data_IF_218591655845
#
_entry.id   IF_218591655845
#
_cell.length_a   1.000
_cell.length_b   1.000
_cell.length_c   1.000
_cell.angle_alpha   90.00
_cell.angle_beta   90.00
_cell.angle_gamma   90.00
#
_symmetry.space_group_name_H-M   'P 1'
#
loop_
_entity.id
_entity.type
_entity.pdbx_description
1 polymer ?
#
# COMPACT_ATOMS: atom_id res chain seq x y z
N UNK A 1 -25.95 32.07 -23.34
CA UNK A 1 -26.33 31.44 -21.87
C UNK A 1 -26.69 29.91 -21.49
N UNK A 2 -27.42 29.51 -22.50
CA UNK A 2 -28.28 27.93 -21.78
C UNK A 2 -26.57 27.36 -22.05
N UNK A 3 -25.94 26.55 -23.14
CA UNK A 3 -24.46 26.34 -23.19
C UNK A 3 -23.74 25.87 -22.66
N UNK A 4 -23.43 27.59 -21.75
CA UNK A 4 -22.54 27.52 -20.90
C UNK A 4 -23.10 26.85 -19.26
N UNK A 5 -23.61 27.26 -19.04
CA UNK A 5 -24.77 26.17 -18.07
C UNK A 5 -25.04 24.89 -17.94
N UNK A 6 -24.72 24.15 -19.13
CA UNK A 6 -24.61 22.73 -19.18
C UNK A 6 -23.29 22.23 -19.65
N UNK A 7 -22.63 23.21 -20.01
CA UNK A 7 -21.13 22.53 -19.89
C UNK A 7 -20.60 23.00 -18.58
N UNK A 8 -20.92 23.54 -17.18
CA UNK A 8 -20.69 23.65 -16.35
C UNK A 8 -21.36 22.41 -15.52
N UNK A 9 -22.31 21.71 -15.43
CA UNK A 9 -22.96 20.88 -15.04
C UNK A 9 -22.31 19.72 -15.84
N UNK A 10 -22.14 19.14 -16.50
CA UNK A 10 -21.07 18.18 -17.16
C UNK A 10 -19.28 17.89 -16.33
N UNK A 11 -18.69 19.42 -15.88
CA UNK A 11 -17.71 20.21 -15.57
C UNK A 11 -18.16 18.85 -14.00
N UNK A 12 -19.11 19.59 -13.25
CA UNK A 12 -19.45 19.05 -12.22
C UNK A 12 -19.63 17.89 -12.24
N UNK A 13 -20.11 16.77 -13.07
CA UNK A 13 -20.26 15.58 -12.95
C UNK A 13 -18.89 14.68 -12.75
N UNK A 14 -17.97 15.25 -14.39
CA UNK A 14 -16.77 14.97 -14.27
C UNK A 14 -15.89 15.02 -13.27
N UNK A 15 -16.17 16.08 -12.40
CA UNK A 15 -15.48 16.35 -11.03
C UNK A 15 -15.70 15.32 -10.29
N UNK A 16 -16.99 14.26 -10.01
CA UNK A 16 -17.76 13.49 -8.90
C UNK A 16 -17.28 12.62 -9.33
N UNK A 17 -16.60 12.50 -9.97
CA UNK A 17 -15.93 10.93 -10.60
C UNK A 17 -14.27 10.81 -10.53
N UNK A 18 -13.84 12.54 -9.60
CA UNK A 18 -12.14 12.50 -9.55
C UNK A 18 -11.33 12.63 -10.81
N UNK A 19 -11.90 13.58 -11.57
CA UNK A 19 -11.37 14.03 -12.87
C UNK A 19 -10.85 15.51 -12.41
N UNK A 20 -9.75 15.71 -12.67
CA UNK A 20 -9.35 17.03 -12.57
C UNK A 20 -10.28 18.06 -13.21
N UNK A 21 -10.27 19.29 -12.90
CA UNK A 21 -10.90 20.55 -13.49
C UNK A 21 -10.44 20.88 -15.34
N UNK A 22 -9.05 20.34 -15.48
CA UNK A 22 -8.04 20.87 -16.68
C UNK A 22 -8.47 19.51 -17.61
N UNK A 23 -8.36 18.11 -17.09
CA UNK A 23 -9.17 16.81 -17.76
C UNK A 23 -10.59 16.91 -18.39
N UNK A 24 -11.76 17.86 -17.25
CA UNK A 24 -13.04 17.91 -17.58
C UNK A 24 -13.00 19.10 -18.67
N UNK A 25 -12.28 19.77 -18.55
CA UNK A 25 -12.68 20.97 -19.48
C UNK A 25 -12.32 20.23 -21.16
N UNK A 26 -11.20 19.42 -21.25
CA UNK A 26 -10.46 18.97 -22.26
C UNK A 26 -11.09 17.67 -22.76
N UNK A 27 -11.99 17.21 -22.11
CA UNK A 27 -13.21 15.91 -22.51
C UNK A 27 -14.15 16.41 -22.94
N UNK A 28 -14.62 17.47 -22.84
CA UNK A 28 -15.53 18.46 -23.22
C UNK A 28 -15.46 18.92 -24.93
N UNK A 29 -14.30 19.19 -25.14
CA UNK A 29 -13.83 19.16 -26.61
C UNK A 29 -14.59 18.23 -27.34
N UNK A 30 -14.24 16.92 -26.81
CA UNK A 30 -14.67 15.41 -27.60
C UNK A 30 -15.97 15.14 -27.39
N UNK A 31 -16.60 15.21 -27.97
CA UNK A 31 -18.36 14.85 -28.02
C UNK A 31 -18.65 13.92 -28.02
N UNK A 32 -17.88 12.72 -28.60
CA UNK A 32 -18.42 11.31 -28.95
C UNK A 32 -17.61 11.02 -27.38
N UNK A 33 -16.55 11.30 -26.83
CA UNK A 33 -16.15 11.00 -25.45
C UNK A 33 -16.71 11.54 -24.45
N UNK A 34 -17.22 12.37 -24.54
CA UNK A 34 -18.13 12.91 -23.26
C UNK A 34 -19.67 12.93 -23.28
N UNK A 35 -20.29 11.94 -24.80
CA UNK A 35 -21.33 11.31 -24.42
C UNK A 35 -21.22 9.91 -23.72
N UNK A 36 -20.11 9.10 -23.94
CA UNK A 36 -19.90 7.66 -23.89
C UNK A 36 -19.64 8.14 -22.22
N UNK A 37 -18.77 9.23 -21.84
CA UNK A 37 -18.75 9.47 -20.58
C UNK A 37 -19.83 9.89 -19.41
N UNK A 38 -20.76 10.49 -20.04
CA UNK A 38 -21.90 10.60 -19.53
C UNK A 38 -22.57 9.59 -19.23
N UNK A 39 -22.76 8.60 -20.64
CA UNK A 39 -23.48 7.13 -20.75
C UNK A 39 -22.89 6.37 -19.38
N UNK A 40 -21.59 6.13 -19.15
CA UNK A 40 -20.90 5.12 -18.06
C UNK A 40 -21.32 5.71 -16.90
N UNK A 41 -20.83 7.16 -16.41
CA UNK A 41 -21.39 7.36 -15.39
C UNK A 41 -22.84 7.36 -14.99
N UNK A 42 -24.02 7.40 -15.45
CA UNK A 42 -25.36 6.97 -15.45
C UNK A 42 -25.37 5.71 -14.99
N UNK A 43 -25.11 4.46 -16.20
CA UNK A 43 -24.75 3.06 -15.27
C UNK A 43 -24.10 2.60 -15.02
N UNK A 44 -23.04 3.46 -14.01
CA UNK A 44 -22.57 3.07 -12.96
C UNK A 44 -23.27 3.26 -11.70
N UNK A 45 -23.91 4.67 -11.88
CA UNK A 45 -24.61 4.74 -10.92
C UNK A 45 -25.64 4.21 -10.43
N UNK A 46 -26.50 3.27 -11.39
CA UNK A 46 -28.09 2.33 -11.35
C UNK A 46 -27.23 0.88 -10.61
N UNK A 47 -25.60 0.32 -10.99
CA UNK A 47 -25.21 -0.39 -10.69
C UNK A 47 -24.85 -1.07 -9.46
N UNK A 48 -24.39 0.67 -8.63
CA UNK A 48 -23.82 0.69 -7.44
C UNK A 48 -25.39 1.34 -6.77
N UNK A 49 -26.26 0.91 -6.55
CA UNK A 49 -27.47 1.73 -5.26
C UNK A 49 -26.62 1.86 -3.91
N UNK A 50 -26.68 3.24 -3.93
CA UNK A 50 -25.88 3.17 -2.23
C UNK A 50 -24.91 4.03 -2.36
N UNK A 51 -24.17 3.97 -3.03
CA UNK A 51 -23.11 4.89 -3.17
C UNK A 51 -23.15 6.23 -3.34
N UNK A 52 -23.01 7.10 -2.68
CA UNK A 52 -23.66 8.80 -3.22
C UNK A 52 -22.37 9.58 -3.87
N UNK A 53 -21.24 8.68 -4.16
CA UNK A 53 -20.23 9.18 -4.93
C UNK A 53 -19.26 7.52 -5.48
N UNK A 54 -19.33 7.79 -6.57
CA UNK A 54 -18.83 7.10 -7.25
C UNK A 54 -17.16 7.23 -6.84
N UNK A 55 -16.24 6.16 -6.10
CA UNK A 55 -14.86 6.34 -5.89
C UNK A 55 -13.47 6.34 -6.86
N UNK A 56 -12.51 7.79 -7.10
CA UNK A 56 -11.99 7.75 -7.74
C UNK A 56 -10.73 7.06 -8.89
N UNK A 57 -11.00 5.90 -7.98
CA UNK A 57 -10.66 4.73 -8.37
C UNK A 57 -11.15 3.83 -9.58
N UNK A 58 -12.66 4.19 -9.38
CA UNK A 58 -13.88 3.61 -10.35
C UNK A 58 -13.84 4.84 -11.60
N UNK A 59 -14.09 5.86 -11.20
CA UNK A 59 -14.06 6.92 -12.02
C UNK A 59 -12.76 6.81 -12.97
N UNK A 60 -11.79 6.97 -12.64
CA UNK A 60 -10.43 7.02 -13.65
C UNK A 60 -10.73 5.74 -14.83
N UNK A 61 -11.15 4.47 -14.46
CA UNK A 61 -11.50 3.43 -15.09
C UNK A 61 -12.68 3.93 -16.09
N UNK A 62 -13.98 4.31 -15.79
CA UNK A 62 -14.61 4.56 -16.45
C UNK A 62 -13.97 5.46 -17.21
N UNK A 63 -13.40 6.56 -17.25
CA UNK A 63 -12.34 7.49 -18.25
C UNK A 63 -11.80 7.19 -19.02
N UNK A 64 -10.83 5.78 -18.54
CA UNK A 64 -10.10 4.78 -19.32
C UNK A 64 -10.82 4.48 -20.80
N UNK A 65 -12.10 3.69 -20.04
CA UNK A 65 -13.54 3.31 -21.24
C UNK A 65 -13.93 3.93 -22.11
N UNK A 66 -13.68 5.42 -21.50
CA UNK A 66 -14.77 6.18 -22.44
C UNK A 66 -13.65 6.50 -23.43
N UNK A 67 -12.52 7.06 -22.84
CA UNK A 67 -11.05 7.79 -24.04
C UNK A 67 -10.98 6.30 -25.22
N UNK A 68 -10.51 5.24 -24.42
CA UNK A 68 -9.56 4.45 -25.16
C UNK A 68 -10.72 3.38 -25.93
N UNK A 69 -11.96 3.23 -25.69
CA UNK A 69 -12.50 2.28 -26.55
C UNK A 69 -12.42 2.70 -27.84
N UNK A 70 -13.29 1.86 -28.89
CA UNK A 70 -13.15 1.91 -30.31
C UNK A 70 -14.74 1.68 -30.31
N UNK A 71 -15.24 2.54 -31.68
CA UNK A 71 -16.72 2.26 -31.93
C UNK A 71 -17.34 1.08 -32.12
N UNK A 72 -16.55 0.03 -32.32
CA UNK A 72 -16.66 -1.42 -32.80
C UNK A 72 -17.18 -2.13 -31.58
N UNK A 73 -16.77 -1.91 -30.41
CA UNK A 73 -17.35 -2.40 -28.62
C UNK A 73 -17.56 -1.30 -28.29
N UNK A 74 -18.61 -0.56 -29.13
CA UNK A 74 -19.44 0.26 -28.13
C UNK A 74 -20.55 -0.57 -27.53
N UNK A 75 -21.20 -1.28 -27.97
CA UNK A 75 -22.17 -2.10 -27.67
C UNK A 75 -22.00 -3.35 -26.36
N UNK A 76 -20.64 -3.52 -25.89
CA UNK A 76 -20.04 -4.46 -25.55
C UNK A 76 -19.78 -3.49 -23.96
N UNK A 77 -19.77 -2.04 -23.99
CA UNK A 77 -19.35 -1.12 -22.89
C UNK A 77 -19.83 -1.62 -21.17
N UNK A 78 -21.10 -1.74 -21.47
CA UNK A 78 -21.99 -2.44 -20.30
C UNK A 78 -21.48 -3.78 -19.57
N UNK A 79 -20.66 -4.27 -20.18
CA UNK A 79 -20.59 -5.65 -19.78
C UNK A 79 -19.12 -5.27 -18.79
N UNK A 80 -18.11 -4.22 -19.32
CA UNK A 80 -17.06 -3.94 -19.06
C UNK A 80 -17.45 -3.28 -17.50
N UNK A 81 -18.22 -2.27 -17.83
CA UNK A 81 -18.79 -1.22 -16.67
C UNK A 81 -19.02 -1.81 -15.40
N UNK A 82 -20.22 -3.32 -16.01
CA UNK A 82 -20.69 -4.24 -14.71
C UNK A 82 -19.48 -4.36 -13.99
N UNK A 83 -17.87 -5.02 -14.32
CA UNK A 83 -16.59 -5.72 -14.40
C UNK A 83 -16.24 -4.52 -13.19
N UNK A 84 -16.49 -3.28 -13.65
CA UNK A 84 -15.41 -2.03 -12.72
C UNK A 84 -16.47 -2.22 -11.86
N UNK A 85 -17.36 -1.86 -11.92
CA UNK A 85 -18.67 -1.97 -10.68
C UNK A 85 -18.52 -2.80 -9.30
N UNK A 86 -18.09 -3.90 -9.92
CA UNK A 86 -17.94 -4.93 -9.56
C UNK A 86 -16.53 -5.29 -8.50
N UNK A 87 -15.45 -4.14 -9.13
CA UNK A 87 -14.46 -4.59 -8.08
C UNK A 87 -13.73 -5.96 -9.29
N UNK A 88 -13.70 -6.26 -9.93
CA UNK A 88 -13.43 -7.46 -11.03
C UNK A 88 -12.35 -6.78 -11.80
N UNK A 89 -12.77 -5.31 -12.15
CA UNK A 89 -11.69 -4.57 -13.19
C UNK A 89 -10.84 -3.48 -12.25
N UNK A 90 -9.93 -3.77 -11.63
CA UNK A 90 -8.60 -2.76 -10.85
C UNK A 90 -8.09 -2.36 -11.50
N UNK A 91 -7.66 -1.84 -12.64
CA UNK A 91 -6.47 -1.11 -13.16
C UNK A 91 -6.92 -1.08 -14.46
N UNK A 92 -5.90 0.10 -15.12
CA UNK A 92 -6.03 0.43 -16.17
C UNK A 92 -5.51 -0.69 -17.75
N UNK A 93 -4.68 -1.50 -16.70
CA UNK A 93 -3.86 -2.87 -17.97
C UNK A 93 -5.09 -3.72 -18.18
N UNK A 94 -5.47 -4.37 -17.07
CA UNK A 94 -6.87 -5.13 -17.25
C UNK A 94 -8.17 -4.76 -17.85
N UNK A 95 -8.36 -3.38 -17.88
CA UNK A 95 -9.46 -2.82 -18.70
C UNK A 95 -8.90 -2.80 -20.42
N UNK A 96 -7.75 -2.20 -20.36
CA UNK A 96 -6.71 -2.41 -21.87
C UNK A 96 -7.02 -3.88 -22.53
N UNK A 97 -6.50 -4.61 -21.77
CA UNK A 97 -6.33 -6.21 -21.96
C UNK A 97 -7.86 -6.80 -22.34
N UNK A 98 -9.12 -6.13 -21.96
CA UNK A 98 -10.56 -6.92 -21.83
C UNK A 98 -11.07 -5.73 -23.29
N UNK A 99 -10.95 -4.46 -23.69
CA UNK A 99 -10.94 -3.88 -24.51
C UNK A 99 -10.47 -4.49 -25.45
N UNK A 100 -9.03 -5.14 -25.67
CA UNK A 100 -8.19 -5.60 -26.82
C UNK A 100 -8.82 -6.83 -27.69
N UNK A 101 -9.31 -8.03 -26.09
CA UNK A 101 -9.69 -9.51 -26.53
C UNK A 101 -11.16 -8.92 -27.10
N UNK A 102 -12.02 -8.14 -26.57
CA UNK A 102 -13.35 -7.79 -27.17
C UNK A 102 -13.43 -7.44 -28.62
N UNK A 103 -12.29 -6.46 -28.97
CA UNK A 103 -12.06 -5.67 -30.29
C UNK A 103 -11.67 -6.73 -31.73
N UNK A 104 -10.62 -7.93 -30.73
CA UNK A 104 -10.72 -9.52 -31.64
C UNK A 104 -11.00 -10.60 -31.63
N UNK A 105 -12.42 -10.62 -31.04
CA UNK A 105 -13.36 -11.20 -30.65
C UNK A 105 -14.88 -10.30 -30.56
N UNK A 106 -15.10 -9.75 -31.77
CA UNK A 106 -17.00 -8.92 -31.73
C UNK A 106 -17.73 -10.03 -31.82
N UNK A 107 -17.61 -11.07 -31.96
CA UNK A 107 -19.08 -11.89 -31.66
C UNK A 107 -19.79 -12.05 -30.68
N UNK A 108 -20.60 -12.07 -30.64
CA UNK A 108 -21.88 -12.09 -29.28
C UNK A 108 -22.09 -13.53 -29.77
N UNK A 109 -22.52 -14.83 -28.76
CA UNK A 109 -22.23 -14.09 -27.13
C UNK A 109 -20.72 -14.29 -27.06
N UNK A 110 -20.22 -13.13 -25.98
CA UNK A 110 -18.85 -13.20 -25.72
C UNK A 110 -18.76 -14.15 -24.31
N UNK A 111 -17.42 -14.89 -25.02
CA UNK A 111 -17.04 -15.78 -24.00
C UNK A 111 -16.41 -15.32 -22.60
N UNK A 112 -17.40 -15.48 -21.82
CA UNK A 112 -16.81 -14.63 -20.23
C UNK A 112 -15.69 -15.57 -20.15
N UNK A 113 -15.49 -16.72 -19.95
CA UNK A 113 -14.07 -17.14 -19.05
C UNK A 113 -13.03 -17.17 -19.96
N UNK A 114 -12.94 -17.21 -21.22
CA UNK A 114 -11.93 -16.58 -22.11
C UNK A 114 -11.84 -14.83 -21.93
N UNK A 115 -12.75 -14.35 -21.61
CA UNK A 115 -12.45 -12.60 -21.33
C UNK A 115 -11.68 -12.77 -20.35
N UNK A 116 -12.17 -13.22 -19.06
CA UNK A 116 -12.01 -13.04 -18.07
C UNK A 116 -10.61 -13.68 -17.71
N UNK A 117 -9.80 -14.35 -18.02
CA UNK A 117 -8.41 -14.99 -18.36
C UNK A 117 -7.09 -14.45 -19.15
N UNK A 118 -8.26 -14.05 -20.51
CA UNK A 118 -7.13 -12.99 -20.98
C UNK A 118 -6.78 -11.60 -20.74
N UNK A 119 -7.51 -11.19 -19.73
CA UNK A 119 -7.77 -10.22 -18.86
C UNK A 119 -7.28 -9.80 -18.06
N UNK A 120 -7.01 -11.10 -17.29
CA UNK A 120 -7.06 -11.10 -15.74
C UNK A 120 -8.03 -10.38 -14.76
N UNK A 121 -8.95 -10.56 -15.07
CA UNK A 121 -10.08 -10.24 -13.94
C UNK A 121 -10.53 -11.14 -13.51
N UNK A 122 -10.41 -10.92 -11.96
CA UNK A 122 -10.53 -11.11 -10.70
C UNK A 122 -9.26 -11.78 -10.42
N UNK A 123 -7.95 -11.56 -11.39
CA UNK A 123 -6.87 -11.92 -10.69
C UNK A 123 -6.00 -10.63 -9.70
N UNK A 124 -5.52 -11.16 -8.51
CA UNK A 124 -5.17 -9.64 -7.85
C UNK A 124 -3.92 -10.69 -7.09
N UNK A 125 -3.09 -9.95 -7.74
CA UNK A 125 -1.23 -9.94 -6.97
C UNK A 125 -1.42 -9.48 -5.49
N UNK A 126 -0.83 -10.41 -5.03
CA UNK A 126 -0.45 -9.94 -3.48
C UNK A 126 1.02 -9.09 -3.29
N UNK A 127 1.46 -8.27 -2.41
CA UNK A 127 2.78 -8.02 -2.13
C UNK A 127 3.53 -9.11 -2.00
N UNK A 128 3.15 -10.11 -1.25
CA UNK A 128 3.85 -11.34 -1.10
C UNK A 128 4.37 -12.34 -2.44
N UNK A 129 3.24 -12.12 -3.06
CA UNK A 129 3.54 -12.68 -4.37
C UNK A 129 4.78 -11.93 -5.26
N UNK A 130 4.76 -10.96 -5.12
CA UNK A 130 5.43 -9.82 -5.81
C UNK A 130 6.88 -10.31 -5.19
N UNK A 131 7.05 -9.92 -4.24
CA UNK A 131 8.80 -10.38 -2.83
C UNK A 131 9.11 -11.31 -3.34
N UNK A 132 8.21 -12.54 -3.53
CA UNK A 132 8.87 -13.60 -3.72
C UNK A 132 9.25 -14.09 -5.20
N UNK A 133 8.47 -13.61 -6.10
CA UNK A 133 8.80 -13.62 -7.52
C UNK A 133 10.08 -12.40 -7.80
N UNK A 134 10.01 -11.67 -7.52
CA UNK A 134 11.62 -11.02 -7.77
C UNK A 134 12.50 -11.41 -6.19
N UNK A 135 12.09 -11.73 -5.50
CA UNK A 135 13.45 -12.89 -5.05
C UNK A 135 14.11 -13.90 -5.84
N UNK A 136 13.21 -14.42 -6.11
CA UNK A 136 13.57 -15.70 -7.04
C UNK A 136 14.19 -15.07 -8.34
N UNK A 137 13.79 -13.86 -9.05
CA UNK A 137 14.87 -13.05 -10.08
C UNK A 137 16.07 -12.41 -9.24
N UNK A 138 16.13 -11.88 -8.38
CA UNK A 138 17.16 -11.75 -8.49
C UNK A 138 18.05 -12.61 -7.28
N UNK A 139 17.75 -13.90 -7.46
CA UNK A 139 18.55 -15.28 -6.88
C UNK A 139 19.26 -15.59 -8.29
N UNK A 140 18.25 -15.81 -8.92
CA UNK A 140 18.58 -15.91 -10.67
C UNK A 140 19.93 -15.04 -11.35
N UNK A 141 20.14 -14.03 -10.85
CA UNK A 141 20.61 -12.71 -11.78
C UNK A 141 22.01 -12.41 -10.68
N UNK A 142 21.96 -13.42 -9.59
CA UNK A 142 22.74 -12.96 -7.99
C UNK A 142 24.12 -12.51 -8.51
N UNK A 143 25.32 -13.43 -9.07
CA UNK A 143 26.62 -13.56 -9.89
C UNK A 143 26.78 -12.07 -10.53
N UNK A 144 25.99 -11.94 -11.51
CA UNK A 144 26.22 -10.57 -12.94
C UNK A 144 25.75 -9.22 -11.81
N UNK A 145 25.03 -9.33 -10.58
CA UNK A 145 24.62 -8.38 -9.59
C UNK A 145 25.11 -8.22 -9.16
N UNK A 146 26.37 -9.06 -8.51
CA UNK A 146 27.51 -8.47 -7.50
C UNK A 146 28.28 -8.44 -8.21
N UNK A 147 29.11 -8.47 -9.56
CA UNK A 147 29.74 -7.99 -10.24
C UNK A 147 29.66 -6.86 -10.86
N UNK A 148 28.23 -6.60 -11.39
CA UNK A 148 27.71 -5.41 -11.92
C UNK A 148 27.44 -4.23 -11.39
N UNK A 149 27.15 -4.44 -9.84
CA UNK A 149 26.41 -3.74 -9.15
C UNK A 149 25.23 -2.82 -9.38
N UNK A 150 25.60 -1.42 -9.42
CA UNK A 150 24.45 -0.65 -9.80
C UNK A 150 24.16 -0.51 -11.50
N UNK A 151 25.44 -0.93 -12.25
CA UNK A 151 25.85 -0.91 -13.32
C UNK A 151 24.82 -1.42 -13.62
N UNK A 152 24.30 -2.97 -12.99
CA UNK A 152 23.28 -3.85 -13.89
C UNK A 152 22.03 -3.47 -14.29
N UNK A 153 21.59 -3.62 -15.91
CA UNK A 153 20.72 -3.49 -16.17
C UNK A 153 19.10 -3.79 -15.12
N UNK A 154 18.62 -2.75 -14.67
CA UNK A 154 17.23 -2.69 -13.59
C UNK A 154 16.26 -3.07 -14.74
N UNK A 155 16.10 -2.27 -15.80
CA UNK A 155 15.38 -2.70 -16.93
C UNK A 155 15.17 -4.36 -17.24
N UNK A 156 16.13 -4.88 -17.26
CA UNK A 156 15.71 -6.29 -17.96
C UNK A 156 15.00 -7.70 -16.87
N UNK A 157 15.59 -7.02 -15.41
CA UNK A 157 14.67 -7.61 -14.48
C UNK A 157 13.39 -7.35 -14.28
N UNK A 158 13.08 -5.79 -14.17
CA UNK A 158 11.47 -5.39 -14.23
C UNK A 158 11.01 -5.81 -15.97
N UNK A 159 11.78 -6.11 -17.02
CA UNK A 159 10.77 -6.82 -17.87
C UNK A 159 10.68 -7.89 -17.13
N UNK A 160 11.37 -8.97 -16.86
CA UNK A 160 11.54 -10.49 -16.52
C UNK A 160 10.28 -10.37 -15.49
N UNK A 161 9.92 -9.61 -14.40
CA UNK A 161 9.28 -9.81 -13.62
C UNK A 161 7.82 -8.96 -14.33
N UNK A 162 7.86 -8.47 -14.58
CA UNK A 162 6.38 -8.20 -15.95
C UNK A 162 5.74 -9.48 -16.61
N UNK A 163 6.35 -10.67 -17.09
CA UNK A 163 6.53 -11.79 -17.87
C UNK A 163 6.09 -12.84 -16.86
N UNK A 164 6.36 -12.61 -15.78
CA UNK A 164 5.83 -13.67 -14.61
C UNK A 164 4.80 -12.77 -13.52
N UNK A 165 5.00 -11.67 -13.36
CA UNK A 165 3.43 -10.96 -13.06
C UNK A 165 2.80 -9.69 -14.15
N UNK A 166 2.14 -10.25 -15.06
CA UNK A 166 1.68 -9.47 -16.23
C UNK A 166 0.24 -8.55 -15.07
N UNK A 167 0.20 -9.28 -14.41
CA UNK A 167 -1.22 -8.07 -13.82
C UNK A 167 -0.64 -7.21 -12.35
N UNK A 168 0.34 -7.55 -11.81
CA UNK A 168 0.77 -6.86 -11.32
C UNK A 168 0.63 -4.97 -11.38
N UNK A 169 0.85 -4.45 -10.30
CA UNK A 169 1.25 -3.05 -10.34
C UNK A 169 2.77 -2.83 -9.86
N UNK A 170 3.14 -1.78 -11.75
CA UNK A 170 4.73 -1.80 -11.81
C UNK A 170 5.29 -0.91 -10.90
N UNK A 171 4.47 0.19 -10.64
CA UNK A 171 5.20 0.47 -8.84
C UNK A 171 5.50 -0.10 -7.72
N UNK A 172 4.21 -0.92 -7.31
CA UNK A 172 4.63 -1.85 -6.67
C UNK A 172 6.19 -3.12 -6.63
N UNK A 173 6.29 -3.60 -8.15
CA UNK A 173 7.28 -4.22 -8.75
C UNK A 173 8.28 -3.95 -8.45
N UNK A 174 8.19 -2.18 -8.76
CA UNK A 174 9.71 -1.72 -8.86
C UNK A 174 9.86 -1.13 -7.79
N UNK A 175 9.01 -0.96 -6.61
CA UNK A 175 9.39 0.00 -5.36
C UNK A 175 10.43 -1.44 -4.47
N UNK A 176 9.72 -2.50 -4.82
CA UNK A 176 10.24 -3.66 -4.35
C UNK A 176 11.38 -4.24 -4.78
N UNK A 177 11.82 -4.27 -6.07
CA UNK A 177 12.95 -4.66 -6.76
C UNK A 177 13.97 -3.67 -6.38
N UNK A 178 13.62 -2.20 -6.23
CA UNK A 178 15.14 -1.48 -5.87
C UNK A 178 15.06 -1.66 -4.11
N UNK A 179 14.04 -1.94 -3.50
CA UNK A 179 15.02 -2.42 -1.70
C UNK A 179 15.15 -3.65 -2.26
N UNK A 180 15.15 -5.27 -2.03
CA UNK A 180 16.09 -6.30 -2.53
C UNK A 180 17.24 -5.85 -3.33
N UNK A 181 17.40 -5.36 -4.41
CA UNK A 181 18.79 -4.47 -4.83
C UNK A 181 19.37 -3.73 -3.76
N UNK A 182 18.91 -2.94 -2.95
CA UNK A 182 19.67 -2.26 -2.36
C UNK A 182 20.05 -3.15 -0.40
N UNK A 183 19.32 -4.17 -0.03
CA UNK A 183 19.54 -5.00 0.86
C UNK A 183 20.78 -5.90 0.27
N UNK A 184 20.61 -6.34 -1.20
CA UNK A 184 21.63 -7.31 -1.76
C UNK A 184 23.31 -6.63 -1.95
N UNK A 185 23.35 -5.36 -2.38
CA UNK A 185 23.92 -4.52 -3.12
C UNK A 185 24.65 -3.70 -2.05
N UNK A 186 23.94 -3.44 -0.92
CA UNK A 186 23.89 -2.30 -0.19
C UNK A 186 24.14 -0.57 -0.90
N UNK A 187 24.26 0.41 -0.34
CA UNK A 187 24.44 1.98 -0.67
C UNK A 187 25.09 2.01 -2.05
N UNK A 188 24.25 2.74 -2.99
CA UNK A 188 25.19 3.41 -3.80
C UNK A 188 26.23 4.58 -3.52
N UNK A 189 27.57 4.14 -3.59
CA UNK A 189 28.59 5.29 -3.60
C UNK A 189 28.46 5.97 -4.41
N UNK A 190 28.27 5.98 -5.79
CA UNK A 190 27.95 6.92 -6.64
C UNK A 190 27.14 8.38 -6.35
N UNK A 191 26.26 8.02 -6.08
CA UNK A 191 25.43 9.10 -5.66
C UNK A 191 25.09 10.20 -4.58
N UNK A 192 26.50 10.27 -3.91
CA UNK A 192 27.17 11.02 -2.96
C UNK A 192 27.89 12.69 -3.92
N UNK A 193 28.02 12.32 -5.00
CA UNK A 193 28.14 13.81 -5.76
C UNK A 193 27.08 14.42 -6.43
N UNK A 194 25.63 14.60 -6.36
CA UNK A 194 24.88 14.77 -6.95
C UNK A 194 23.78 15.52 -5.68
N UNK A 195 23.72 16.40 -5.17
CA UNK A 195 22.85 17.11 -4.19
C UNK A 195 22.88 18.54 -4.27
N UNK A 196 22.43 19.44 -5.73
CA UNK A 196 22.45 20.97 -5.59
C UNK A 196 20.98 21.00 -5.62
N UNK A 197 20.57 21.88 -4.68
CA UNK A 197 19.57 22.13 -3.75
C UNK A 197 18.35 22.29 -4.94
N UNK A 198 17.16 21.29 -4.06
CA UNK A 198 15.49 22.13 -5.15
C UNK A 198 15.00 21.68 -3.81
N UNK A 199 14.81 22.65 -3.06
CA UNK A 199 13.77 23.23 -1.82
C UNK A 199 12.35 22.94 -2.89
N UNK A 200 11.19 22.48 -2.59
CA UNK A 200 10.21 22.64 -2.72
C UNK A 200 9.27 22.74 -1.66
N UNK A 201 8.93 24.17 -0.95
CA UNK A 201 7.81 24.72 -0.18
C UNK A 201 6.11 24.47 -0.23
N UNK A 202 5.85 23.93 0.66
CA UNK A 202 4.03 23.78 0.78
C UNK A 202 3.84 24.04 2.62
N UNK A 203 3.15 24.67 2.20
CA UNK A 203 2.21 25.09 3.49
C UNK A 203 1.22 24.36 4.32
N UNK A 204 0.72 24.35 5.31
CA UNK A 204 -0.84 23.74 6.40
C UNK A 204 -1.63 24.24 6.02
N UNK A 205 -2.69 23.45 5.94
CA UNK A 205 -4.35 24.03 6.21
C UNK A 205 -4.31 23.74 7.76
N UNK A 206 -5.54 24.89 8.13
CA UNK A 206 -5.94 24.74 9.87
C UNK A 206 -6.85 23.79 10.26
N UNK A 207 -6.86 23.46 11.17
CA UNK A 207 -7.68 22.53 12.29
C UNK A 207 -8.88 23.34 12.72
N UNK A 208 -10.59 22.61 12.87
CA UNK A 208 -11.59 22.87 13.29
C UNK A 208 -12.09 21.48 14.30
N UNK A 209 -11.81 21.52 15.70
CA UNK A 209 -12.47 19.97 16.35
C UNK A 209 -14.21 20.75 17.22
N UNK A 210 -14.46 19.90 17.53
CA UNK A 210 -15.59 20.04 18.06
C UNK A 210 -15.67 18.84 19.10
N UNK A 211 -16.06 18.46 20.31
CA UNK A 211 -16.10 17.71 21.07
C UNK A 211 -17.48 17.00 21.92
N UNK A 212 -17.66 15.61 22.02
CA UNK A 212 -17.99 15.29 23.13
C UNK A 212 -17.89 13.52 23.15
N UNK A 213 -18.64 13.21 24.36
CA UNK A 213 -18.68 12.49 25.61
C UNK A 213 -18.51 11.04 26.33
N UNK A 214 -18.39 11.05 27.63
CA UNK A 214 -17.91 9.96 28.13
C UNK A 214 -19.34 8.92 28.65
N UNK A 215 -19.52 7.61 28.28
CA UNK A 215 -19.99 6.42 29.40
C UNK A 215 -19.51 5.41 29.14
N UNK A 216 -19.56 4.72 30.83
CA UNK A 216 -19.25 3.59 31.10
C UNK A 216 -20.52 2.60 30.71
N UNK A 217 -20.03 1.56 30.40
CA UNK A 217 -20.57 0.60 31.19
C UNK A 217 -19.86 -1.30 31.24
N UNK A 218 -20.45 -2.22 32.19
CA UNK A 218 -20.08 -3.25 32.06
C UNK A 218 -20.45 -4.41 31.10
N UNK A 219 -19.72 -5.44 31.20
CA UNK A 219 -20.42 -6.68 29.96
C UNK A 219 -19.86 -8.14 30.88
N UNK A 220 -21.32 -8.88 30.94
CA UNK A 220 -20.96 -9.75 31.44
C UNK A 220 -20.69 -11.20 30.18
N UNK A 221 -20.36 -12.09 30.59
CA UNK A 221 -20.23 -12.81 28.85
C UNK A 221 -21.05 -13.94 28.34
N UNK A 222 -20.70 -14.52 27.69
CA UNK A 222 -22.02 -15.22 26.73
C UNK A 222 -20.86 -16.35 25.78
N UNK A 223 -21.72 -17.42 25.73
CA UNK A 223 -21.15 -18.80 25.26
C UNK A 223 -21.26 -19.19 24.29
N UNK A 224 -20.91 -18.43 23.38
CA UNK A 224 -21.09 -19.19 21.73
C UNK A 224 -20.34 -18.23 20.55
N UNK A 225 -19.16 -18.96 20.58
CA UNK A 225 -17.83 -18.50 19.95
C UNK A 225 -17.55 -19.62 19.01
N UNK A 226 -17.51 -20.29 17.47
CA UNK A 226 -17.47 -20.71 16.68
C UNK A 226 -16.23 -20.44 15.53
N UNK A 227 -15.20 -19.28 15.24
CA UNK A 227 -14.06 -19.30 14.78
C UNK A 227 -13.45 -17.86 15.53
N UNK A 228 -12.06 -17.77 14.89
CA UNK A 228 -10.85 -17.05 15.85
C UNK A 228 -11.22 -15.53 15.12
N UNK A 229 -12.22 -15.48 14.00
CA UNK A 229 -12.79 -14.06 13.62
C UNK A 229 -13.56 -13.30 14.75
N UNK A 230 -14.53 -14.90 15.06
CA UNK A 230 -15.72 -14.15 16.13
C UNK A 230 -14.92 -14.15 18.17
N UNK A 231 -13.56 -13.88 17.73
CA UNK A 231 -13.31 -14.03 19.09
C UNK A 231 -12.16 -12.35 19.30
N UNK A 232 -12.44 -11.87 17.86
CA UNK A 232 -11.66 -10.36 17.47
C UNK A 232 -12.78 -9.46 17.91
N UNK A 233 -13.93 -9.58 17.83
CA UNK A 233 -14.70 -8.67 18.59
C UNK A 233 -15.59 -9.22 19.57
N UNK A 234 -16.24 -7.69 20.08
CA UNK A 234 -17.48 -7.92 21.53
C UNK A 234 -17.10 -9.23 22.42
N UNK A 235 -16.48 -10.73 22.22
CA UNK A 235 -17.03 -11.83 23.31
C UNK A 235 -15.94 -11.73 24.69
N UNK A 236 -14.62 -10.95 24.61
CA UNK A 236 -13.55 -10.72 25.45
C UNK A 236 -13.14 -9.45 25.37
N UNK A 237 -13.38 -8.36 26.13
CA UNK A 237 -12.91 -7.12 26.41
C UNK A 237 -11.04 -6.89 26.03
N UNK A 238 -10.78 -7.75 24.95
CA UNK A 238 -9.31 -7.65 24.43
C UNK A 238 -9.13 -6.30 23.64
N UNK A 239 -8.39 -5.42 23.65
CA UNK A 239 -7.89 -4.54 22.97
C UNK A 239 -7.74 -4.85 21.85
N UNK A 240 -7.93 -3.90 20.75
CA UNK A 240 -7.37 -3.70 19.87
C UNK A 240 -5.30 -3.91 19.75
N UNK A 241 -5.02 -5.23 18.64
CA UNK A 241 -3.29 -5.02 19.13
C UNK A 241 -2.84 -3.57 18.52
N UNK A 242 -2.08 -2.79 19.88
CA UNK A 242 -1.50 -1.33 19.91
C UNK A 242 -2.63 -0.50 20.22
N UNK A 243 -4.03 -0.75 20.97
CA UNK A 243 -4.54 -0.12 22.21
C UNK A 243 -4.72 -0.57 23.49
N UNK A 244 -2.84 -0.63 24.14
CA UNK A 244 -2.42 -1.22 25.41
C UNK A 244 -2.63 0.51 25.68
N UNK A 245 -2.41 1.35 25.21
CA UNK A 245 -2.28 2.86 25.59
C UNK A 245 -3.60 2.96 26.66
N UNK A 246 -4.58 2.57 26.71
CA UNK A 246 -6.27 2.83 27.11
C UNK A 246 -5.95 2.05 28.34
N UNK A 247 -5.17 1.31 28.44
CA UNK A 247 -5.51 0.28 29.99
C UNK A 247 -4.78 1.12 31.09
N UNK A 248 -6.44 1.10 32.18
CA UNK A 248 -5.59 1.61 33.55
C UNK A 248 -4.31 1.13 34.20
N UNK A 249 -3.11 2.36 34.30
CA UNK A 249 -1.86 2.57 34.51
C UNK A 249 -1.16 3.24 33.38
N UNK A 250 -1.73 2.80 32.02
CA UNK A 250 -0.58 3.61 31.52
C UNK A 250 -0.58 5.02 30.96
N UNK A 251 0.32 5.48 31.07
CA UNK A 251 1.04 7.13 31.45
C UNK A 251 1.16 7.57 29.79
N UNK A 252 -0.27 8.39 29.12
CA UNK A 252 -0.25 8.76 27.87
C UNK A 252 -0.22 10.37 28.14
N UNK A 253 1.01 10.76 27.31
CA UNK A 253 1.18 12.27 27.69
C UNK A 253 -0.06 12.93 26.20
N UNK A 254 -0.82 13.93 26.64
CA UNK A 254 -1.98 14.18 25.03
C UNK A 254 -1.59 14.88 23.65
N UNK A 255 0.10 14.54 23.66
CA UNK A 255 0.65 14.33 22.48
C UNK A 255 1.18 12.98 22.03
N UNK A 256 1.43 12.16 22.60
CA UNK A 256 1.65 11.04 22.36
C UNK A 256 1.43 10.29 21.19
N UNK A 257 0.60 10.25 20.72
CA UNK A 257 0.00 9.60 19.80
C UNK A 257 -0.08 10.41 18.45
N UNK A 258 0.28 11.72 18.65
CA UNK A 258 0.55 13.16 17.58
C UNK A 258 1.74 12.78 17.06
N UNK A 259 3.03 12.52 18.28
CA UNK A 259 3.94 12.22 18.49
C UNK A 259 4.63 10.63 17.45
N UNK A 260 3.48 10.00 17.84
CA UNK A 260 4.02 8.72 16.83
C UNK A 260 3.65 8.49 16.17
N UNK A 261 2.18 9.61 15.08
CA UNK A 261 1.64 9.80 14.30
C UNK A 261 2.67 10.69 13.21
N UNK A 262 3.47 11.67 13.62
CA UNK A 262 4.47 12.85 13.37
C UNK A 262 5.49 11.78 12.76
N UNK A 263 6.32 11.37 13.98
CA UNK A 263 7.13 10.09 13.64
C UNK A 263 7.46 9.25 12.64
N UNK A 264 6.05 9.16 12.68
CA UNK A 264 5.44 7.95 11.49
C UNK A 264 5.70 8.35 10.09
N UNK A 265 5.72 9.76 9.62
CA UNK A 265 5.73 10.35 8.42
C UNK A 265 7.04 9.82 7.33
N UNK A 266 8.08 9.74 7.67
CA UNK A 266 9.25 9.46 7.20
C UNK A 266 10.44 8.97 8.06
N UNK A 267 10.85 8.47 7.74
CA UNK A 267 12.34 7.75 8.17
C UNK A 267 13.17 8.38 7.49
N UNK A 268 14.11 8.95 8.79
CA UNK A 268 14.83 9.86 8.36
C UNK A 268 14.68 11.64 9.01
N UNK A 269 13.41 11.74 9.67
CA UNK A 269 12.89 12.63 10.29
C UNK A 269 13.02 12.55 11.47
N UNK A 270 14.19 12.00 12.41
CA UNK A 270 14.21 11.84 13.99
C UNK A 270 14.44 13.11 14.51
N UNK A 271 14.82 13.85 13.93
CA UNK A 271 15.30 15.42 14.59
C UNK A 271 13.94 16.19 14.79
N UNK A 272 13.20 16.09 14.24
CA UNK A 272 11.56 16.31 15.07
C UNK A 272 10.80 15.66 16.03
N UNK A 273 11.20 14.53 16.77
CA UNK A 273 10.91 13.87 17.85
C UNK A 273 11.18 14.66 19.19
N UNK A 274 9.99 14.42 20.18
CA UNK A 274 10.78 15.13 21.73
C UNK A 274 12.12 14.71 22.35
N UNK A 275 13.01 15.55 23.08
CA UNK A 275 13.68 15.24 22.94
C UNK A 275 15.16 15.04 22.38
N UNK A 276 14.49 14.83 20.84
CA UNK A 276 15.81 14.51 20.17
C UNK A 276 17.09 15.55 20.25
N UNK A 277 18.35 15.58 20.23
CA UNK A 277 19.53 16.68 20.33
C UNK A 277 19.84 16.69 18.38
N UNK A 278 19.88 17.99 18.24
CA UNK A 278 20.10 17.89 17.02
C UNK A 278 21.68 18.71 17.20
N UNK A 279 22.79 17.92 16.41
CA UNK A 279 24.10 18.26 16.74
C UNK A 279 24.40 18.72 15.22
N UNK A 280 25.65 19.56 15.08
CA UNK A 280 25.97 19.93 13.56
C UNK A 280 26.24 18.66 12.49
N UNK A 281 26.58 17.20 13.21
CA UNK A 281 26.03 16.54 12.16
C UNK A 281 25.42 15.66 12.14
N UNK A 282 23.84 16.19 12.62
CA UNK A 282 22.60 15.17 12.46
C UNK A 282 21.96 15.04 11.11
N UNK A 283 22.56 16.12 10.30
CA UNK A 283 21.99 16.41 8.99
C UNK A 283 22.32 15.42 7.97
N UNK A 284 23.89 15.27 8.33
CA UNK A 284 25.12 14.59 7.45
C UNK A 284 24.87 12.75 7.70
N UNK A 285 24.13 12.98 9.12
CA UNK A 285 24.04 11.40 9.50
C UNK A 285 22.44 11.05 9.30
N UNK A 286 21.85 11.77 9.23
CA UNK A 286 20.59 11.42 8.43
C UNK A 286 20.38 11.05 7.01
N UNK A 287 21.03 11.87 6.35
CA UNK A 287 21.29 11.63 5.00
C UNK A 287 22.39 10.52 4.46
N UNK A 288 23.13 9.94 5.28
CA UNK A 288 23.68 8.69 5.62
C UNK A 288 22.61 7.53 5.81
N UNK A 289 21.88 7.43 6.77
CA UNK A 289 21.16 6.58 7.49
C UNK A 289 19.77 6.32 6.18
N UNK A 290 19.64 7.41 5.13
CA UNK A 290 18.39 7.43 4.20
C UNK A 290 19.31 6.48 2.99
N UNK A 291 20.23 6.79 2.98
CA UNK A 291 21.27 6.03 1.56
C UNK A 291 21.31 4.57 1.98
N UNK A 292 21.53 4.19 2.87
CA UNK A 292 21.51 2.99 3.76
C UNK A 292 20.15 1.81 4.21
N UNK A 293 19.36 2.74 4.53
CA UNK A 293 17.85 2.05 4.60
C UNK A 293 16.82 2.44 3.16
N UNK A 294 17.36 3.11 2.79
CA UNK A 294 16.10 3.26 1.39
C UNK A 294 15.20 4.42 2.10
N UNK A 295 15.31 4.67 3.14
CA UNK A 295 13.93 5.34 3.50
C UNK A 295 13.07 4.37 4.39
N UNK A 296 13.63 2.62 4.55
CA UNK A 296 13.11 1.46 4.58
C UNK A 296 12.46 1.97 6.31
N UNK A 297 11.41 1.20 7.46
CA UNK A 297 10.85 1.11 8.66
C UNK A 297 11.85 -0.01 9.05
N UNK A 298 13.04 0.27 9.57
CA UNK A 298 13.54 -0.78 10.36
C UNK A 298 13.28 -0.42 12.15
N UNK A 299 13.00 -1.97 12.94
CA UNK A 299 12.61 -2.85 13.69
C UNK A 299 13.34 -3.42 14.14
N UNK A 300 13.47 -3.49 15.73
CA UNK A 300 14.49 -4.78 16.30
C UNK A 300 13.59 -5.34 17.59
N UNK A 301 13.65 -6.78 17.50
CA UNK A 301 13.06 -7.46 18.66
C UNK A 301 14.58 -7.81 19.76
N UNK A 302 14.98 -7.70 20.70
CA UNK A 302 16.10 -7.84 21.22
C UNK A 302 15.86 -8.74 22.10
N UNK A 303 15.95 -10.10 22.82
CA UNK A 303 15.41 -11.06 23.39
C UNK A 303 16.78 -11.60 24.03
N UNK A 304 16.98 -11.58 25.36
CA UNK A 304 18.27 -12.35 26.22
C UNK A 304 18.12 -13.99 25.35
N UNK A 305 19.37 -14.28 24.69
CA UNK A 305 19.35 -15.54 23.92
C UNK A 305 19.19 -16.77 25.02
N UNK A 306 19.42 -16.71 26.14
CA UNK A 306 19.25 -17.44 27.61
C UNK A 306 17.66 -17.20 28.28
N UNK A 307 16.89 -16.55 27.48
CA UNK A 307 15.45 -15.62 28.41
C UNK A 307 14.68 -16.51 28.13
N UNK A 308 13.59 -16.50 28.95
CA UNK A 308 12.56 -17.27 28.87
C UNK A 308 11.09 -16.35 28.38
N UNK A 309 10.95 -16.60 27.04
CA UNK A 309 9.35 -15.78 27.07
C UNK A 309 8.26 -15.62 27.76
N UNK A 310 7.57 -14.98 27.77
CA UNK A 310 6.38 -14.96 28.54
C UNK A 310 5.59 -14.27 27.98
N UNK A 311 4.19 -14.24 28.41
CA UNK A 311 3.13 -13.20 27.84
C UNK A 311 3.12 -11.57 27.96
N UNK A 312 4.11 -11.19 28.86
CA UNK A 312 4.92 -9.51 28.33
C UNK A 312 5.94 -9.29 26.74
N UNK A 313 6.29 -10.61 26.32
CA UNK A 313 7.10 -10.63 25.48
C UNK A 313 6.54 -10.84 23.89
N UNK A 314 4.76 -11.25 24.23
CA UNK A 314 3.70 -11.01 22.75
C UNK A 314 3.65 -9.80 22.42
N UNK A 315 3.59 -9.11 23.44
CA UNK A 315 3.29 -7.42 23.27
C UNK A 315 4.52 -6.76 22.49
N UNK A 316 5.60 -6.77 23.04
CA UNK A 316 7.38 -6.94 22.09
C UNK A 316 6.98 -7.16 20.80
N UNK A 317 7.35 -8.80 20.57
CA UNK A 317 6.54 -9.36 19.32
C UNK A 317 5.91 -8.25 18.36
N UNK A 318 4.51 -8.45 19.12
CA UNK A 318 3.21 -7.50 18.05
C UNK A 318 3.45 -6.66 17.50
N UNK A 319 4.16 -5.53 19.10
CA UNK A 319 4.84 -4.28 18.44
C UNK A 319 5.58 -4.07 17.27
N UNK A 320 7.05 -5.03 17.35
CA UNK A 320 8.12 -4.54 16.91
C UNK A 320 8.11 -4.97 15.26
N UNK A 321 7.39 -6.37 14.86
CA UNK A 321 7.25 -7.24 13.86
C UNK A 321 5.91 -6.28 13.33
N UNK A 322 4.77 -6.48 13.93
CA UNK A 322 3.51 -6.24 13.59
C UNK A 322 3.86 -4.44 13.14
N UNK A 323 4.67 -3.50 13.60
CA UNK A 323 4.65 -1.85 13.39
C UNK A 323 5.65 -2.05 12.02
N UNK A 324 7.18 -3.13 11.85
CA UNK A 324 7.17 -2.97 10.24
C UNK A 324 6.64 -3.69 9.87
N UNK A 325 5.66 -4.78 9.61
CA UNK A 325 4.69 -5.16 9.04
C UNK A 325 3.88 -4.21 8.01
N UNK A 326 3.57 -3.84 8.77
CA UNK A 326 2.22 -2.21 8.80
C UNK A 326 2.66 -1.53 7.90
N UNK A 327 4.35 -0.79 8.53
CA UNK A 327 4.60 0.62 7.59
C UNK A 327 5.90 -0.15 6.36
N UNK A 328 5.58 -1.45 5.98
CA UNK A 328 6.27 -1.88 4.88
C UNK A 328 7.90 -1.79 5.18
N UNK A 329 7.71 -2.04 6.47
CA UNK A 329 9.80 -2.02 6.82
C UNK A 329 10.34 -3.64 7.40
N UNK A 330 11.53 -4.01 7.86
CA UNK A 330 11.81 -4.97 8.55
C UNK A 330 12.25 -4.74 10.15
N UNK A 331 12.15 -6.19 10.26
CA UNK A 331 12.24 -6.69 12.05
C UNK A 331 13.54 -7.25 12.13
N UNK A 332 14.84 -6.87 12.66
CA UNK A 332 15.39 -7.63 13.47
C UNK A 332 15.24 -8.34 14.48
N UNK A 333 15.34 -10.06 14.56
CA UNK A 333 15.24 -10.64 15.88
C UNK A 333 17.32 -10.55 16.07
N UNK A 334 17.45 -9.96 16.54
CA UNK A 334 18.49 -9.66 17.21
C UNK A 334 18.98 -9.87 18.78
N UNK A 335 19.26 -11.25 19.15
CA UNK A 335 19.79 -11.50 20.26
C UNK A 335 20.49 -10.66 21.31
N UNK A 336 20.05 -10.14 22.44
CA UNK A 336 20.77 -9.42 23.43
C UNK A 336 22.47 -10.84 24.14
N UNK A 337 23.09 -10.99 22.84
CA UNK A 337 24.14 -11.40 23.43
C UNK A 337 25.22 -11.07 24.24
N UNK A 338 25.50 -9.64 24.76
CA UNK A 338 26.07 -9.02 25.52
C UNK A 338 26.97 -9.59 26.60
N UNK A 339 26.49 -10.48 27.06
CA UNK A 339 27.27 -11.47 28.23
C UNK A 339 27.38 -12.84 27.82
N UNK A 340 28.76 -13.75 27.72
CA UNK A 340 29.29 -14.50 27.60
C UNK A 340 29.05 -15.63 28.45
N UNK A 341 27.40 -15.84 28.78
CA UNK A 341 26.79 -17.08 28.61
C UNK A 341 27.81 -18.41 28.03
N UNK A 342 27.16 -19.16 28.92
CA UNK A 342 26.81 -20.67 28.05
C UNK A 342 25.66 -20.90 27.79
N UNK A 343 25.13 -20.20 26.60
CA UNK A 343 24.21 -20.49 25.85
C UNK A 343 23.59 -21.77 25.92
N UNK A 344 22.45 -22.01 26.12
CA UNK A 344 21.43 -23.20 25.84
C UNK A 344 20.73 -22.75 24.49
N UNK A 345 21.18 -23.79 23.43
CA UNK A 345 20.38 -24.29 22.41
C UNK A 345 18.85 -24.01 22.48
N UNK A 346 18.04 -24.40 23.17
CA UNK A 346 16.72 -24.69 23.37
C UNK A 346 16.50 -23.47 23.76
N UNK A 347 16.58 -22.50 24.84
CA UNK A 347 16.00 -21.64 24.65
C UNK A 347 16.52 -20.55 23.40
N UNK A 348 17.33 -20.59 22.76
CA UNK A 348 17.43 -19.81 21.63
C UNK A 348 16.65 -20.21 20.05
N UNK A 349 16.37 -21.45 20.40
CA UNK A 349 15.39 -22.47 19.25
C UNK A 349 13.82 -22.03 19.51
N UNK A 350 13.93 -21.88 21.15
CA UNK A 350 12.23 -21.96 21.56
C UNK A 350 11.93 -20.02 21.43
N UNK A 351 12.64 -19.39 21.46
CA UNK A 351 12.30 -17.75 21.24
C UNK A 351 12.22 -17.86 19.53
N UNK A 352 13.00 -18.58 18.64
CA UNK A 352 12.64 -18.28 17.01
C UNK A 352 11.07 -18.96 17.35
N UNK A 353 11.37 -20.32 17.63
CA UNK A 353 9.82 -20.82 17.11
C UNK A 353 8.58 -20.20 17.86
N UNK A 354 8.50 -19.32 19.15
CA UNK A 354 7.24 -18.08 19.66
C UNK A 354 7.27 -17.23 18.76
N UNK A 355 8.54 -17.08 17.97
CA UNK A 355 8.19 -15.53 16.66
C UNK A 355 7.37 -16.18 15.73
N UNK A 356 8.06 -17.30 15.18
CA UNK A 356 7.95 -18.17 13.91
C UNK A 356 6.10 -18.01 14.14
N UNK A 357 5.68 -18.75 15.30
CA UNK A 357 3.93 -19.56 15.81
C UNK A 357 2.88 -17.83 15.82
N UNK A 358 3.58 -16.58 16.31
CA UNK A 358 2.60 -15.62 16.62
C UNK A 358 2.97 -14.78 14.90
#
# INVERSE_FOLDING_TARGET
>A
MAASSDNESRITLFQSIGLNEKQARETLKNQEVTRLLETNISEARKILPGETQISKSIGNLLYALATKSKSQIHHLHLYLLKYICEGKIKNELQLTAAMQYLLSNPTEPVDRKALEENAGIGVTITPEQIERTIEEIVADNKPQLLEQRYDFSVGTLLSEARKRLPWADGKAVKAEMDIQLLDLLGPNDRSAKSTTDKQNTTKPPASKVKPTATTNNDVQGNDNIKSFSDLAGEALNFHKTGENYKTEGYVVTPKTMDLLREHLKKTGENYKTEGYVVTPKTMDLLREHLKKTGGQVVTRFPPEPNGILHIGHAKAINFNFGFAKRNNGICYLRYDDTNPEKEEEKFFTGILDIVKWL
#
